data_IF_265505251755
#
_entry.id   IF_265505251755
#
_cell.length_a   1.000
_cell.length_b   1.000
_cell.length_c   1.000
_cell.angle_alpha   90.00
_cell.angle_beta   90.00
_cell.angle_gamma   90.00
#
_symmetry.space_group_name_H-M   'P 1'
#
loop_
_entity.id
_entity.type
_entity.pdbx_description
1 polymer ?
#
# COMPACT_ATOMS: atom_id res chain seq x y z
N UNK A 1 64.90 55.82 -29.93
CA UNK A 1 64.16 56.11 -28.94
C UNK A 1 63.39 55.09 -29.42
N UNK A 2 62.59 53.77 -28.40
CA UNK A 2 61.63 52.56 -28.00
C UNK A 2 60.38 52.91 -28.04
N UNK A 3 59.77 52.39 -28.80
CA UNK A 3 58.37 52.36 -28.58
C UNK A 3 57.39 50.77 -29.34
N UNK A 4 57.89 49.49 -29.18
CA UNK A 4 56.78 48.50 -28.57
C UNK A 4 55.76 48.51 -29.13
N UNK A 5 55.43 48.23 -29.60
CA UNK A 5 53.87 47.30 -30.20
C UNK A 5 53.25 46.59 -29.70
N UNK A 6 51.73 46.54 -28.63
CA UNK A 6 51.65 46.07 -28.12
C UNK A 6 50.19 45.12 -28.67
N UNK A 7 50.03 43.92 -28.72
CA UNK A 7 48.70 43.28 -28.87
C UNK A 7 47.92 43.11 -27.96
N UNK A 8 46.61 43.88 -28.34
CA UNK A 8 45.40 43.77 -26.94
C UNK A 8 44.51 42.77 -27.87
N UNK A 9 44.45 41.25 -27.22
CA UNK A 9 43.31 40.42 -27.44
C UNK A 9 42.19 40.75 -26.16
N UNK A 10 41.09 41.40 -26.98
CA UNK A 10 39.82 41.21 -26.42
C UNK A 10 39.30 39.48 -26.40
N UNK A 11 39.50 38.91 -25.19
CA UNK A 11 38.88 37.35 -25.47
C UNK A 11 37.11 38.38 -24.32
N UNK A 12 35.80 38.62 -24.97
CA UNK A 12 35.02 38.16 -24.43
C UNK A 12 34.47 36.46 -24.47
N UNK A 13 34.47 36.83 -22.94
CA UNK A 13 33.52 35.88 -22.17
C UNK A 13 32.44 35.71 -21.93
N UNK A 14 31.54 34.86 -22.91
CA UNK A 14 30.40 34.86 -22.91
C UNK A 14 30.14 34.17 -21.67
N UNK A 15 29.62 34.75 -20.33
CA UNK A 15 29.15 33.89 -19.28
C UNK A 15 28.14 32.96 -19.85
N UNK A 16 27.85 31.90 -20.20
CA UNK A 16 26.82 30.76 -20.20
C UNK A 16 26.14 30.70 -18.81
N UNK A 17 24.76 31.19 -18.41
CA UNK A 17 24.07 31.05 -17.73
C UNK A 17 23.98 29.47 -17.92
N UNK A 18 24.59 29.02 -16.94
CA UNK A 18 24.51 27.10 -17.24
C UNK A 18 22.99 27.07 -16.04
N UNK A 19 22.11 26.99 -17.06
CA UNK A 19 20.97 26.36 -16.37
C UNK A 19 21.10 24.95 -15.86
N UNK A 20 21.09 24.49 -14.40
CA UNK A 20 21.69 22.92 -14.26
C UNK A 20 19.78 22.57 -13.74
N UNK A 21 19.62 21.72 -14.47
CA UNK A 21 18.75 21.02 -14.48
C UNK A 21 18.89 19.85 -13.02
N UNK A 22 18.44 20.43 -11.95
CA UNK A 22 18.57 19.42 -11.18
C UNK A 22 16.89 18.49 -11.55
N UNK A 23 16.68 18.08 -12.05
CA UNK A 23 16.14 17.09 -13.18
C UNK A 23 16.12 15.85 -12.07
N UNK A 24 15.27 15.18 -11.22
CA UNK A 24 14.97 14.20 -11.15
C UNK A 24 15.81 12.77 -11.19
N UNK A 25 17.04 13.07 -10.03
CA UNK A 25 17.76 11.46 -9.88
C UNK A 25 16.76 10.84 -9.34
N UNK A 26 16.58 9.48 -10.40
CA UNK A 26 15.99 8.24 -9.18
C UNK A 26 16.73 7.63 -8.10
N UNK A 27 15.75 7.95 -7.14
CA UNK A 27 15.99 7.35 -5.76
C UNK A 27 16.63 6.08 -6.24
N UNK A 28 18.32 6.30 -4.79
CA UNK A 28 19.01 5.07 -4.61
C UNK A 28 18.01 4.33 -4.16
N UNK A 29 18.49 2.76 -4.32
CA UNK A 29 17.42 1.66 -4.10
C UNK A 29 17.45 1.26 -2.34
N UNK A 30 18.40 2.11 -1.60
CA UNK A 30 18.67 1.79 -0.01
C UNK A 30 17.49 3.03 0.15
N UNK A 31 17.07 4.34 -0.15
CA UNK A 31 16.33 5.14 0.03
C UNK A 31 14.75 4.58 -0.02
N UNK A 32 14.62 3.97 -1.58
CA UNK A 32 13.56 3.28 -1.64
C UNK A 32 12.75 2.21 -0.54
N UNK A 33 13.74 1.46 -0.06
CA UNK A 33 13.16 0.42 1.10
C UNK A 33 13.29 0.76 2.18
N UNK A 34 13.99 1.86 2.27
CA UNK A 34 13.09 3.03 3.65
C UNK A 34 12.04 3.29 3.94
N UNK A 35 11.75 4.11 2.64
CA UNK A 35 10.37 4.67 2.33
C UNK A 35 9.25 3.77 2.30
N UNK A 36 9.68 2.30 1.66
CA UNK A 36 8.57 1.06 1.47
C UNK A 36 8.29 0.46 2.98
N UNK A 37 9.33 0.20 4.00
CA UNK A 37 9.36 0.36 5.23
C UNK A 37 8.62 0.88 5.95
N UNK A 38 8.99 2.22 6.28
CA UNK A 38 8.40 3.23 6.70
C UNK A 38 6.41 3.52 6.23
N UNK A 39 6.34 3.68 5.08
CA UNK A 39 4.91 3.75 4.63
C UNK A 39 4.54 2.27 4.91
N UNK A 40 4.79 1.16 4.85
CA UNK A 40 4.25 -0.25 5.86
C UNK A 40 4.06 -0.17 6.92
N UNK A 41 4.95 0.47 7.93
CA UNK A 41 4.47 0.76 9.12
C UNK A 41 3.61 1.65 9.75
N UNK A 42 3.18 2.82 9.06
CA UNK A 42 2.49 3.75 9.08
C UNK A 42 1.11 3.74 9.08
N UNK A 43 1.07 2.56 7.50
CA UNK A 43 -0.31 1.95 7.17
C UNK A 43 -0.69 1.00 7.85
N UNK A 44 0.02 0.09 8.56
CA UNK A 44 -0.84 -1.29 9.93
C UNK A 44 -0.68 -0.43 10.98
N UNK A 45 -0.47 0.87 11.18
CA UNK A 45 -0.43 1.24 12.51
C UNK A 45 -1.60 2.56 12.86
N UNK A 46 -2.45 2.58 11.81
CA UNK A 46 -3.50 3.38 11.42
C UNK A 46 -4.70 2.54 12.75
N UNK A 47 -5.31 4.10 13.50
CA UNK A 47 -6.26 3.42 14.07
C UNK A 47 -7.21 2.86 13.33
N UNK A 48 -7.98 2.11 13.89
CA UNK A 48 -9.19 1.21 13.29
C UNK A 48 -8.72 0.59 11.68
N UNK A 49 -7.39 0.16 11.73
CA UNK A 49 -7.07 -0.41 10.37
C UNK A 49 -7.08 -2.38 10.80
N UNK A 50 -7.57 -2.79 10.59
CA UNK A 50 -8.30 -4.14 10.56
C UNK A 50 -8.86 -5.03 9.35
N UNK A 51 -9.15 -6.27 9.98
CA UNK A 51 -9.72 -7.66 9.24
C UNK A 51 -10.51 -7.19 8.02
N UNK A 52 -10.88 -6.09 7.96
CA UNK A 52 -12.02 -5.22 7.06
C UNK A 52 -11.85 -4.66 5.95
N UNK A 53 -10.32 -4.03 6.57
CA UNK A 53 -9.38 -3.26 5.38
C UNK A 53 -8.08 -3.99 4.84
N UNK A 54 -8.29 -3.30 3.49
CA UNK A 54 -6.68 -3.92 2.76
C UNK A 54 -6.26 -3.16 2.17
N UNK A 55 -5.22 -2.56 2.75
CA UNK A 55 -4.05 -1.32 2.07
C UNK A 55 -3.09 -1.95 1.71
N UNK A 56 -2.96 -1.41 -0.16
CA UNK A 56 -1.59 -2.09 -0.75
C UNK A 56 -0.96 -0.43 -1.25
N UNK A 57 0.73 -0.84 -1.74
CA UNK A 57 1.21 0.70 -1.91
C UNK A 57 1.82 0.33 -3.20
N UNK A 58 2.44 1.09 -3.85
CA UNK A 58 3.78 1.15 -4.60
C UNK A 58 4.40 2.83 -4.31
N UNK A 59 6.01 2.17 -4.74
CA UNK A 59 6.45 3.79 -4.32
C UNK A 59 7.38 3.71 -5.65
N UNK A 60 7.38 5.11 -6.58
CA UNK A 60 7.45 5.26 -7.31
C UNK A 60 9.24 5.92 -7.24
N UNK A 61 10.52 5.91 -8.25
CA UNK A 61 11.85 6.48 -7.57
C UNK A 61 11.77 8.02 -7.75
N UNK A 62 10.28 8.56 -7.92
CA UNK A 62 10.39 9.86 -7.61
C UNK A 62 9.80 10.42 -6.63
N UNK A 63 9.67 9.46 -5.76
CA UNK A 63 9.36 9.90 -4.53
C UNK A 63 7.33 9.52 -4.54
N UNK A 64 6.66 9.60 -5.26
CA UNK A 64 5.62 9.27 -5.33
C UNK A 64 5.01 7.89 -4.64
N UNK A 65 4.28 7.93 -3.90
CA UNK A 65 3.67 6.64 -3.33
C UNK A 65 1.59 6.81 -3.71
N UNK A 66 1.79 5.71 -4.31
CA UNK A 66 0.40 5.09 -5.02
C UNK A 66 -0.45 4.46 -3.67
N UNK A 67 -1.15 4.77 -3.13
CA UNK A 67 -2.16 4.01 -2.11
C UNK A 67 -2.94 3.00 -2.81
N UNK A 68 -3.24 2.13 -2.45
CA UNK A 68 -4.15 1.13 -3.03
C UNK A 68 -5.21 0.02 -1.97
N UNK A 69 -6.02 -0.29 -2.57
CA UNK A 69 -6.59 -0.96 -1.59
C UNK A 69 -8.32 -1.17 -1.07
N UNK A 70 -8.82 -1.13 -0.60
CA UNK A 70 -10.25 -1.05 0.18
C UNK A 70 -10.50 -0.94 1.18
N UNK A 71 -11.31 -0.01 1.91
CA UNK A 71 -11.67 0.35 3.19
C UNK A 71 -12.77 0.19 3.53
N UNK A 72 -13.59 -0.38 4.84
CA UNK A 72 -14.46 -0.09 5.11
C UNK A 72 -15.05 1.19 5.55
N UNK A 73 -14.40 1.54 6.74
CA UNK A 73 -14.31 3.09 7.07
C UNK A 73 -13.95 4.32 6.57
N UNK A 74 -14.97 5.15 5.74
CA UNK A 74 -14.21 6.20 5.02
C UNK A 74 -13.11 6.85 5.54
N UNK A 75 -13.17 7.46 6.39
CA UNK A 75 -11.61 8.30 7.63
C UNK A 75 -10.35 7.59 7.46
N UNK A 76 -10.30 5.85 7.24
CA UNK A 76 -8.91 5.50 6.93
C UNK A 76 -8.33 5.98 5.40
N UNK A 77 -9.46 5.98 4.62
CA UNK A 77 -8.93 6.84 3.28
C UNK A 77 -8.15 7.95 3.40
N UNK A 78 -8.35 8.90 4.50
CA UNK A 78 -7.98 10.31 4.10
C UNK A 78 -6.75 9.90 5.87
N UNK A 79 -6.82 8.68 6.21
CA UNK A 79 -5.83 8.84 7.48
C UNK A 79 -4.85 8.12 7.05
N UNK A 80 -5.08 7.67 5.92
CA UNK A 80 -3.54 6.69 5.15
C UNK A 80 -2.82 7.73 4.67
N UNK A 81 -3.79 8.52 3.94
CA UNK A 81 -2.98 9.48 3.20
C UNK A 81 -2.36 10.70 4.08
N UNK A 82 -2.67 10.99 4.99
CA UNK A 82 -2.24 11.37 6.08
C UNK A 82 -1.15 11.16 6.55
N UNK A 83 -1.04 9.82 6.88
CA UNK A 83 0.02 9.17 7.84
C UNK A 83 1.17 8.89 6.87
N UNK A 84 0.88 8.58 5.47
CA UNK A 84 2.07 8.36 4.36
C UNK A 84 2.66 9.81 3.68
N UNK A 85 2.30 11.12 3.85
CA UNK A 85 2.24 12.34 3.57
C UNK A 85 3.34 12.84 4.33
N UNK A 86 3.54 12.42 5.50
CA UNK A 86 4.41 12.74 6.21
C UNK A 86 6.17 11.79 6.55
N UNK A 87 5.86 10.68 5.89
CA UNK A 87 7.00 10.19 5.43
C UNK A 87 8.17 10.61 5.15
N UNK A 88 9.16 10.45 5.54
CA UNK A 88 10.39 11.09 4.91
C UNK A 88 10.80 10.73 3.49
N UNK A 89 11.19 11.24 2.49
CA UNK A 89 11.28 11.14 0.88
C UNK A 89 9.70 10.86 0.38
N UNK A 90 8.31 11.20 0.96
CA UNK A 90 7.63 10.50 0.13
C UNK A 90 7.09 12.61 -0.96
N UNK A 91 7.65 12.27 -1.41
CA UNK A 91 7.11 13.75 -2.25
C UNK A 91 5.33 14.36 -2.42
N UNK A 92 4.91 12.91 -2.69
CA UNK A 92 3.42 13.05 -3.79
C UNK A 92 2.77 11.80 -2.93
N UNK A 93 1.66 11.94 -2.60
CA UNK A 93 0.47 10.82 -2.28
C UNK A 93 -0.55 10.88 -3.35
N UNK A 94 -0.40 9.26 -4.25
CA UNK A 94 -1.81 8.99 -4.94
C UNK A 94 -2.73 8.49 -4.23
N UNK A 95 -3.89 8.69 -3.98
CA UNK A 95 -4.59 8.51 -2.83
C UNK A 95 -5.99 7.74 -3.79
N UNK A 96 -5.75 6.87 -4.36
CA UNK A 96 -6.33 5.70 -5.00
C UNK A 96 -7.40 4.43 -4.39
N UNK A 97 -7.21 4.41 -2.67
CA UNK A 97 -8.18 3.73 -1.86
C UNK A 97 -9.19 3.84 -2.30
N UNK A 98 -10.25 2.69 -2.49
CA UNK A 98 -11.82 2.27 -2.73
C UNK A 98 -12.26 2.50 -1.24
N UNK A 99 -13.39 3.10 -1.02
CA UNK A 99 -14.95 3.36 0.21
C UNK A 99 -15.27 2.43 -0.19
N UNK A 100 -15.75 1.01 0.62
CA UNK A 100 -16.69 0.40 0.50
C UNK A 100 -18.05 1.06 0.71
N UNK A 101 -18.97 0.73 -0.10
CA UNK A 101 -20.38 0.93 0.21
C UNK A 101 -20.70 0.49 1.73
N UNK A 102 -21.45 1.90 2.13
CA UNK A 102 -22.27 1.61 3.21
C UNK A 102 -23.34 1.10 3.49
N UNK A 103 -23.39 -0.22 3.63
CA UNK A 103 -24.47 -0.85 3.98
C UNK A 103 -24.75 -2.23 4.78
N UNK A 104 -25.61 -2.31 6.00
CA UNK A 104 -26.16 -2.96 6.92
C UNK A 104 -25.85 -4.69 6.64
N UNK A 105 -26.14 -4.92 5.46
CA UNK A 105 -26.00 -6.57 5.17
C UNK A 105 -24.50 -6.41 4.48
N UNK A 106 -24.05 -5.87 4.00
CA UNK A 106 -22.60 -6.13 3.95
C UNK A 106 -22.30 -5.59 5.50
N UNK A 107 -22.14 -5.38 6.53
CA UNK A 107 -21.51 -5.44 7.46
C UNK A 107 -22.36 -6.63 8.41
N UNK A 108 -23.02 -6.94 8.24
CA UNK A 108 -23.72 -8.03 8.91
C UNK A 108 -22.78 -9.28 7.90
N UNK A 109 -22.84 -9.36 6.42
CA UNK A 109 -21.95 -10.87 6.05
C UNK A 109 -20.05 -10.54 6.58
N UNK A 110 -19.68 -9.02 6.71
CA UNK A 110 -18.53 -9.03 7.18
C UNK A 110 -18.29 -9.85 8.49
N UNK A 111 -19.09 -9.66 9.67
CA UNK A 111 -19.19 -10.39 10.95
C UNK A 111 -19.04 -12.02 10.54
N UNK A 112 -19.97 -11.94 10.00
CA UNK A 112 -20.51 -13.76 9.77
C UNK A 112 -19.45 -14.21 9.14
N UNK A 113 -18.83 -13.45 7.98
CA UNK A 113 -17.93 -14.57 7.22
C UNK A 113 -16.47 -14.25 8.33
N UNK A 114 -15.75 -13.33 9.26
CA UNK A 114 -14.80 -13.17 10.12
C UNK A 114 -15.14 -14.21 10.96
N UNK A 115 -16.84 -14.52 11.54
CA UNK A 115 -16.93 -15.70 12.69
C UNK A 115 -16.48 -17.04 11.76
N UNK A 116 -17.22 -17.23 10.51
CA UNK A 116 -16.51 -18.54 9.92
C UNK A 116 -15.41 -18.85 9.62
N UNK A 117 -14.60 -18.20 9.06
CA UNK A 117 -12.94 -17.68 8.74
C UNK A 117 -12.58 -17.96 9.93
N UNK A 118 -12.42 -17.19 10.65
CA UNK A 118 -11.97 -17.51 12.02
C UNK A 118 -11.96 -18.01 13.38
N UNK A 119 -13.14 -18.56 13.09
CA UNK A 119 -13.87 -19.86 14.16
C UNK A 119 -13.45 -21.10 13.83
N UNK A 120 -13.12 -21.45 12.51
CA UNK A 120 -12.22 -22.32 11.99
C UNK A 120 -11.37 -23.17 12.89
N UNK A 121 -11.12 -24.39 13.50
CA UNK A 121 -10.00 -24.69 14.13
C UNK A 121 -9.13 -24.46 13.48
N UNK A 122 -8.38 -24.65 11.85
CA UNK A 122 -7.31 -24.29 11.48
C UNK A 122 -6.63 -22.92 11.24
N UNK A 123 -7.93 -22.17 10.91
CA UNK A 123 -7.76 -21.08 10.54
C UNK A 123 -7.62 -19.71 11.69
N UNK A 124 -7.79 -20.05 13.24
CA UNK A 124 -8.17 -19.36 14.20
C UNK A 124 -6.95 -18.67 14.86
N UNK A 125 -5.89 -19.81 14.28
CA UNK A 125 -4.22 -19.08 14.52
C UNK A 125 -3.99 -17.72 13.77
N UNK A 126 -4.12 -17.41 12.98
CA UNK A 126 -4.52 -16.16 11.86
C UNK A 126 -5.22 -15.06 12.67
N UNK A 127 -5.85 -15.35 13.79
CA UNK A 127 -6.54 -14.04 14.67
C UNK A 127 -5.59 -13.96 15.72
N UNK A 128 -4.70 -14.13 16.30
CA UNK A 128 -3.95 -14.12 16.93
C UNK A 128 -2.51 -13.38 16.37
N UNK A 129 -2.46 -13.43 15.40
CA UNK A 129 -1.44 -12.12 14.48
C UNK A 129 -1.71 -10.78 15.43
N UNK A 130 -0.58 -9.63 15.48
CA UNK A 130 -1.02 -8.35 15.97
C UNK A 130 -2.03 -7.53 14.74
N UNK A 131 -1.06 -8.15 13.30
CA UNK A 131 -1.41 -7.42 12.25
C UNK A 131 -2.03 -8.62 11.43
N UNK A 132 -3.43 -8.65 11.15
CA UNK A 132 -4.10 -9.41 10.46
C UNK A 132 -3.86 -9.84 9.36
N UNK A 133 -3.42 -11.07 8.57
CA UNK A 133 -2.95 -11.93 7.58
C UNK A 133 -3.86 -12.09 6.87
N UNK A 134 -5.38 -12.31 7.33
CA UNK A 134 -6.70 -12.53 6.10
C UNK A 134 -7.25 -11.08 6.16
N UNK A 135 -7.51 -10.93 5.71
CA UNK A 135 -8.77 -9.79 5.28
C UNK A 135 -10.02 -10.26 4.36
N UNK A 136 -10.77 -9.60 5.01
CA UNK A 136 -12.35 -9.86 4.36
C UNK A 136 -13.03 -8.52 3.72
N UNK A 137 -13.05 -8.61 2.56
CA UNK A 137 -13.66 -7.15 2.15
C UNK A 137 -14.90 -7.58 1.18
N UNK A 138 -15.87 -6.96 1.44
CA UNK A 138 -17.12 -7.50 1.11
C UNK A 138 -17.73 -5.99 0.63
N UNK A 139 -18.38 -6.22 -0.74
CA UNK A 139 -19.11 -5.52 -1.53
C UNK A 139 -20.02 -6.15 -2.13
N UNK A 140 -21.14 -5.51 -2.08
CA UNK A 140 -22.47 -6.05 -2.65
C UNK A 140 -22.89 -6.85 -2.66
N UNK A 141 -22.92 -8.08 -1.42
CA UNK A 141 -22.62 -9.26 -1.28
C UNK A 141 -21.68 -10.11 -1.47
N UNK A 142 -20.54 -9.72 -2.40
CA UNK A 142 -19.00 -10.56 -2.85
C UNK A 142 -18.41 -9.98 -2.35
N UNK A 143 -17.53 -11.51 -1.37
CA UNK A 143 -16.74 -11.50 -0.57
C UNK A 143 -15.28 -11.19 -1.13
N UNK A 144 -14.03 -10.73 -1.21
CA UNK A 144 -12.76 -10.97 -1.64
C UNK A 144 -12.00 -11.44 -0.02
N UNK A 145 -11.40 -12.12 -0.45
CA UNK A 145 -10.53 -13.00 0.83
C UNK A 145 -8.93 -12.55 -0.12
N UNK A 146 -8.07 -11.21 1.43
CA UNK A 146 -7.20 -10.89 0.83
C UNK A 146 -6.16 -11.00 1.49
N UNK A 147 -4.54 -11.26 1.32
CA UNK A 147 -3.44 -11.39 1.99
C UNK A 147 -2.53 -12.94 2.42
N UNK A 148 -2.33 -13.20 2.81
CA UNK A 148 -1.07 -14.43 3.25
C UNK A 148 -1.86 -15.20 3.88
N UNK A 149 -1.44 -16.69 3.75
CA UNK A 149 -1.82 -18.29 4.82
C UNK A 149 0.00 -18.36 4.74
N UNK A 150 0.52 -19.87 5.92
CA UNK A 150 0.94 -20.87 5.65
C UNK A 150 0.85 -22.01 4.99
N UNK A 151 -0.63 -22.01 3.77
CA UNK A 151 -0.39 -23.12 3.73
C UNK A 151 -1.53 -23.44 2.20
N UNK A 152 -1.27 -23.56 1.18
CA UNK A 152 -2.31 -24.12 0.44
C UNK A 152 -3.54 -24.75 0.37
N UNK A 153 -3.36 -25.75 1.65
CA UNK A 153 -4.60 -26.04 2.23
C UNK A 153 -5.54 -24.84 2.59
N UNK A 154 -4.86 -24.07 3.52
CA UNK A 154 -5.46 -22.93 4.50
C UNK A 154 -6.17 -21.90 3.59
N UNK A 155 -5.61 -21.44 2.02
CA UNK A 155 -6.49 -21.29 1.21
C UNK A 155 -7.79 -21.83 0.95
N UNK A 156 -7.66 -22.99 0.92
CA UNK A 156 -8.86 -23.80 0.36
C UNK A 156 -10.09 -23.73 1.42
N UNK A 157 -9.40 -24.22 3.06
CA UNK A 157 -10.67 -23.94 3.86
C UNK A 157 -11.51 -22.64 4.10
N UNK A 158 -10.26 -21.38 4.28
CA UNK A 158 -10.85 -20.01 3.77
C UNK A 158 -11.76 -19.68 3.02
N UNK A 159 -11.82 -20.05 1.93
CA UNK A 159 -12.75 -19.43 1.10
C UNK A 159 -13.80 -20.62 1.07
N UNK A 160 -13.69 -22.13 1.42
CA UNK A 160 -14.90 -22.95 1.57
C UNK A 160 -15.92 -22.14 2.61
N UNK A 161 -15.79 -22.08 4.05
CA UNK A 161 -15.88 -21.22 5.36
C UNK A 161 -16.23 -19.70 4.47
N UNK A 162 -15.88 -19.03 3.94
CA UNK A 162 -16.74 -18.13 3.37
C UNK A 162 -17.74 -18.23 2.39
N UNK A 163 -17.54 -19.09 1.47
CA UNK A 163 -19.04 -19.77 0.85
C UNK A 163 -19.80 -19.86 1.64
N UNK A 164 -19.69 -20.87 2.42
CA UNK A 164 -20.64 -21.32 3.45
C UNK A 164 -21.83 -20.40 4.31
N UNK A 165 -21.20 -19.16 4.06
CA UNK A 165 -21.98 -17.61 4.91
C UNK A 165 -23.07 -17.37 4.01
N UNK A 166 -24.43 -17.34 4.75
CA UNK A 166 -25.83 -17.30 3.72
C UNK A 166 -25.57 -15.71 3.68
N UNK A 167 -25.96 -15.23 2.76
CA UNK A 167 -26.40 -13.94 1.58
C UNK A 167 -24.61 -13.87 0.77
N UNK A 168 -23.92 -14.96 0.83
CA UNK A 168 -22.64 -14.34 0.15
C UNK A 168 -23.21 -14.68 -1.42
N UNK A 169 -22.96 -14.27 -2.43
CA UNK A 169 -23.32 -14.41 -3.50
C UNK A 169 -21.85 -15.20 -4.63
N UNK A 170 -20.64 -14.40 -4.23
CA UNK A 170 -19.44 -15.15 -4.51
C UNK A 170 -18.27 -14.77 -3.29
N UNK A 171 -17.16 -15.77 -3.94
CA UNK A 171 -16.12 -15.27 -2.79
C UNK A 171 -14.90 -15.41 -4.24
N UNK A 172 -14.16 -14.37 -4.13
CA UNK A 172 -12.82 -14.19 -4.87
C UNK A 172 -11.60 -14.64 -3.80
N UNK A 173 -11.46 -15.61 -4.11
CA UNK A 173 -9.87 -15.67 -3.20
C UNK A 173 -8.17 -15.25 -3.86
N UNK A 174 -8.07 -14.18 -3.30
CA UNK A 174 -6.78 -13.26 -3.93
C UNK A 174 -5.69 -13.93 -2.62
N UNK A 175 -5.63 -15.42 -2.00
CA UNK A 175 -4.85 -15.52 -0.30
C UNK A 175 -3.41 -15.70 -1.07
N UNK A 176 -2.41 -15.62 -0.51
CA UNK A 176 -0.81 -16.36 -0.91
C UNK A 176 -0.47 -17.20 -0.25
N UNK A 177 0.22 -18.29 -0.25
CA UNK A 177 1.24 -18.81 0.33
C UNK A 177 2.09 -17.70 0.46
N UNK A 178 2.41 -17.81 1.85
CA UNK A 178 3.67 -16.95 2.52
C UNK A 178 4.85 -17.67 1.76
N UNK A 179 5.51 -17.24 0.92
CA UNK A 179 7.24 -17.74 0.18
C UNK A 179 7.64 -18.01 2.05
N UNK A 180 7.93 -19.16 2.24
CA UNK A 180 9.06 -19.66 3.09
C UNK A 180 10.25 -18.71 2.62
N UNK A 181 11.01 -17.76 2.94
CA UNK A 181 11.99 -16.66 2.57
C UNK A 181 13.49 -17.93 2.92
N UNK A 182 13.88 -18.55 1.51
CA UNK A 182 15.00 -19.00 1.62
C UNK A 182 16.20 -18.46 0.60
#
# INVERSE_FOLDING_TARGET
>A
MKVITFLLLCVVSAAAWQNSPAQNAPMNPRSSERITQEVRHQLVMLPYYGVFDNLAYRVSPDGTVTLLGQVARPTLKSDAERAVKNVEGVERVDNQIEVLPTSPMDDQTRRAVYRAVYGNEVLSQYALRAVPPIHIIVKNGHVTLEGVVSRQMDKQIAETQAKSVPNVFSVTDNLRVEDEGK
#
